data_IF_546629434994
#
_entry.id   IF_546629434994
#
_cell.length_a   1.000
_cell.length_b   1.000
_cell.length_c   1.000
_cell.angle_alpha   90.00
_cell.angle_beta   90.00
_cell.angle_gamma   90.00
#
_symmetry.space_group_name_H-M   'P 1'
#
loop_
_entity.id
_entity.type
_entity.pdbx_description
1 polymer ?
#
# COMPACT_ATOMS: atom_id res chain seq x y z
N UNK A 1 15.34 14.73 -8.26
CA UNK A 1 14.28 14.90 -7.58
C UNK A 1 14.45 13.89 -5.86
N UNK A 2 14.70 14.66 -5.03
CA UNK A 2 14.82 14.22 -3.51
C UNK A 2 13.78 13.11 -3.30
N UNK A 3 14.23 11.97 -2.68
CA UNK A 3 12.95 11.33 -1.93
C UNK A 3 12.81 12.06 -0.39
N UNK A 4 11.35 11.61 0.05
CA UNK A 4 10.87 12.70 0.98
C UNK A 4 11.16 11.79 2.17
N UNK A 5 10.97 10.41 2.39
CA UNK A 5 11.36 9.49 3.58
C UNK A 5 13.01 9.50 3.39
N UNK A 6 13.58 9.61 4.80
CA UNK A 6 14.62 9.65 5.11
C UNK A 6 14.65 7.71 4.97
N UNK A 7 16.01 7.27 4.76
CA UNK A 7 16.43 5.80 5.16
C UNK A 7 16.62 5.84 6.87
N UNK A 8 16.49 4.63 6.68
CA UNK A 8 16.87 4.51 8.44
C UNK A 8 18.31 4.36 8.60
N UNK A 9 18.73 5.09 9.69
CA UNK A 9 20.25 5.27 10.23
C UNK A 9 20.01 5.73 11.05
N UNK A 10 21.03 6.17 12.01
CA UNK A 10 21.23 6.59 13.33
C UNK A 10 20.63 7.48 14.34
N UNK A 11 19.58 8.33 13.08
CA UNK A 11 19.14 9.25 13.85
C UNK A 11 17.53 8.97 13.51
N UNK A 12 16.85 7.70 13.67
CA UNK A 12 15.41 7.46 13.32
C UNK A 12 14.54 8.25 13.86
N UNK A 13 14.59 9.18 14.70
CA UNK A 13 13.50 10.00 14.74
C UNK A 13 13.34 10.80 13.94
N UNK A 14 14.30 11.59 12.44
CA UNK A 14 14.37 12.45 11.71
C UNK A 14 13.61 11.60 10.29
N UNK A 15 12.25 11.71 9.97
CA UNK A 15 11.66 10.89 9.23
C UNK A 15 11.73 10.86 7.80
N UNK A 16 12.13 12.29 7.63
CA UNK A 16 12.40 13.20 6.45
C UNK A 16 13.24 13.89 6.13
N UNK A 17 13.62 14.24 4.44
CA UNK A 17 14.68 14.68 4.10
C UNK A 17 14.35 15.93 4.10
N UNK A 18 13.67 16.94 4.49
CA UNK A 18 12.87 18.20 4.53
C UNK A 18 14.26 19.07 5.65
N UNK A 19 14.99 19.85 4.86
CA UNK A 19 15.21 20.50 5.73
C UNK A 19 14.97 21.86 6.70
N UNK A 20 15.31 22.38 7.66
CA UNK A 20 14.76 23.79 8.42
C UNK A 20 14.55 24.76 7.37
N UNK A 21 13.21 24.81 7.68
CA UNK A 21 12.33 26.08 6.43
C UNK A 21 12.24 25.67 4.99
N UNK A 22 12.39 24.40 4.72
CA UNK A 22 11.86 23.94 3.35
C UNK A 22 10.01 23.49 4.01
N UNK A 23 9.64 23.75 2.91
CA UNK A 23 7.86 23.80 2.63
C UNK A 23 7.40 22.55 1.49
N UNK A 24 7.15 21.82 1.54
CA UNK A 24 6.50 21.20 0.63
C UNK A 24 5.17 21.84 -0.55
N UNK A 25 5.62 22.07 -1.48
CA UNK A 25 4.76 23.15 -2.61
C UNK A 25 3.67 22.37 -3.31
N UNK A 26 3.94 20.88 -3.41
CA UNK A 26 3.00 20.52 -4.20
C UNK A 26 3.49 19.27 -4.38
N UNK A 27 2.47 17.77 -4.86
CA UNK A 27 2.62 16.08 -4.91
C UNK A 27 2.18 16.18 -6.53
N UNK A 28 2.99 15.72 -7.22
CA UNK A 28 2.73 15.59 -8.42
C UNK A 28 2.62 13.58 -8.08
N UNK A 29 1.50 13.54 -9.00
CA UNK A 29 0.96 12.31 -9.14
C UNK A 29 0.33 12.22 -10.39
N UNK A 30 1.21 10.93 -11.02
CA UNK A 30 1.61 10.38 -12.33
C UNK A 30 -0.33 10.39 -12.70
N UNK A 31 -0.98 10.61 -13.58
CA UNK A 31 -2.25 10.09 -13.96
C UNK A 31 -2.70 8.32 -14.85
N UNK A 32 -3.38 7.39 -14.91
CA UNK A 32 -3.26 6.56 -14.89
C UNK A 32 -4.48 5.39 -15.00
N UNK A 33 -4.54 4.23 -15.64
CA UNK A 33 -6.03 3.31 -15.77
C UNK A 33 -5.93 3.08 -14.15
N UNK A 34 -4.81 2.94 -13.19
CA UNK A 34 -4.68 2.67 -12.00
C UNK A 34 -5.84 3.14 -10.92
N UNK A 35 -5.65 4.49 -11.21
CA UNK A 35 -6.56 6.10 -10.42
C UNK A 35 -7.64 5.46 -10.05
N UNK A 36 -8.30 4.90 -11.35
CA UNK A 36 -10.03 4.93 -11.40
C UNK A 36 -9.75 3.70 -10.30
N UNK A 37 -9.48 2.69 -9.98
CA UNK A 37 -9.60 1.32 -9.20
C UNK A 37 -8.88 1.57 -7.90
N UNK A 38 -8.89 2.18 -7.00
CA UNK A 38 -8.25 2.52 -5.73
C UNK A 38 -8.60 2.53 -4.65
N UNK A 39 -8.03 1.88 -3.42
CA UNK A 39 -8.66 1.88 -2.13
C UNK A 39 -7.48 1.55 -0.96
N UNK A 40 -7.72 2.74 -0.11
CA UNK A 40 -6.83 2.49 1.35
C UNK A 40 -7.52 2.40 2.45
N UNK A 41 -7.63 0.87 2.91
CA UNK A 41 -7.76 0.58 3.84
C UNK A 41 -6.87 0.61 5.24
N UNK A 42 -7.59 0.70 6.33
CA UNK A 42 -7.26 1.59 7.50
C UNK A 42 -7.42 -0.07 8.95
N UNK A 43 -6.17 -0.57 9.41
CA UNK A 43 -7.17 -0.98 10.76
C UNK A 43 -6.60 -0.06 11.72
N UNK A 44 -7.67 0.07 12.89
CA UNK A 44 -7.28 0.55 13.48
C UNK A 44 -8.11 0.22 15.55
N UNK A 45 -8.15 0.36 16.28
CA UNK A 45 -8.58 -0.50 17.58
C UNK A 45 -9.99 0.87 18.21
N UNK A 46 -9.74 2.01 17.14
CA UNK A 46 -11.35 2.96 17.13
C UNK A 46 -11.76 3.57 16.21
N UNK A 47 -12.44 4.40 16.50
CA UNK A 47 -13.26 4.81 15.00
C UNK A 47 -12.48 6.02 14.83
N UNK A 48 -11.76 6.78 15.50
CA UNK A 48 -11.99 8.32 14.98
C UNK A 48 -9.86 8.61 15.47
N UNK A 49 -9.35 9.35 15.25
CA UNK A 49 -8.39 9.90 15.80
C UNK A 49 -6.77 8.88 16.82
N UNK A 50 -6.99 8.00 15.58
CA UNK A 50 -5.77 6.79 15.50
C UNK A 50 -4.98 6.70 14.68
N UNK A 51 -3.92 6.40 14.61
CA UNK A 51 -2.78 5.66 13.73
C UNK A 51 -3.58 4.27 13.04
N UNK A 52 -2.82 3.58 11.97
CA UNK A 52 -3.28 2.72 11.66
C UNK A 52 -2.00 1.76 12.72
N UNK A 53 -2.73 0.65 12.74
CA UNK A 53 -1.57 -0.79 13.09
C UNK A 53 -1.43 -1.14 12.54
N UNK A 54 -2.45 -1.08 11.45
CA UNK A 54 -1.78 -1.90 9.82
C UNK A 54 -2.56 -0.96 8.80
N UNK A 55 -2.08 -0.59 7.44
CA UNK A 55 -2.55 -0.23 6.38
C UNK A 55 -2.43 -0.71 5.09
N UNK A 56 -3.46 -0.71 4.11
CA UNK A 56 -2.67 -1.37 2.62
C UNK A 56 -3.43 0.05 2.00
N UNK A 57 -2.74 0.90 1.44
CA UNK A 57 -3.44 1.14 -0.35
C UNK A 57 -3.05 0.35 -1.65
N UNK A 58 -3.91 0.18 -2.01
CA UNK A 58 -3.74 -0.40 -3.42
C UNK A 58 -4.49 0.37 -4.72
N UNK A 59 -3.70 0.51 -5.77
CA UNK A 59 -4.61 0.60 -6.87
C UNK A 59 -4.09 -0.47 -7.83
N UNK A 60 -5.19 -0.73 -8.60
CA UNK A 60 -5.20 -1.40 -9.76
C UNK A 60 -5.68 -1.33 -11.18
N UNK A 61 -5.09 -1.43 -12.03
CA UNK A 61 -5.48 -1.80 -13.43
C UNK A 61 -5.94 -3.07 -14.16
N UNK A 62 -7.41 -3.39 -14.19
CA UNK A 62 -7.78 -4.46 -14.79
C UNK A 62 -8.14 -4.82 -16.06
N UNK A 63 -8.09 -5.53 -16.59
CA UNK A 63 -8.73 -6.19 -17.35
C UNK A 63 -9.67 -7.51 -17.17
N UNK A 64 -11.08 -6.86 -17.48
CA UNK A 64 -11.94 -8.09 -16.51
C UNK A 64 -11.40 -8.89 -15.04
N UNK A 65 -11.35 -9.63 -15.37
CA UNK A 65 -10.75 -10.57 -13.95
C UNK A 65 -9.35 -9.99 -13.91
N UNK A 66 -8.60 -9.81 -14.58
CA UNK A 66 -7.23 -10.12 -15.13
C UNK A 66 -6.06 -8.58 -14.52
N UNK A 67 -5.17 -8.58 -13.18
CA UNK A 67 -4.21 -7.36 -12.78
C UNK A 67 -3.63 -7.15 -14.19
N UNK A 68 -4.09 -6.23 -14.61
CA UNK A 68 -2.61 -5.55 -15.67
C UNK A 68 -1.56 -5.23 -14.95
N UNK A 69 -2.17 -3.80 -14.21
CA UNK A 69 -0.94 -3.41 -12.73
C UNK A 69 -1.62 -3.37 -11.48
N UNK A 70 -0.91 -3.49 -10.86
CA UNK A 70 -1.17 -3.38 -9.59
C UNK A 70 -0.09 -2.44 -8.56
N UNK A 71 -0.73 -1.35 -7.88
CA UNK A 71 0.53 -0.89 -6.60
C UNK A 71 0.08 -1.18 -5.52
N UNK A 72 0.70 -1.22 -4.43
CA UNK A 72 0.67 -1.59 -3.40
C UNK A 72 1.62 -1.22 -2.30
N UNK A 73 1.05 -0.30 -1.47
CA UNK A 73 2.18 0.06 -0.12
C UNK A 73 1.13 -0.05 1.10
N UNK A 74 2.04 -0.37 2.29
CA UNK A 74 1.45 -0.72 3.52
C UNK A 74 2.26 0.16 4.19
N UNK A 75 1.46 0.46 5.38
CA UNK A 75 1.74 1.59 6.54
C UNK A 75 1.15 0.89 7.86
N UNK A 76 2.10 1.05 8.89
CA UNK A 76 2.39 0.74 10.02
C UNK A 76 3.30 -0.57 10.37
N UNK A 77 3.55 -1.01 9.28
CA UNK A 77 4.69 -2.48 9.02
C UNK A 77 6.54 -1.82 9.26
N UNK A 78 6.36 -0.58 8.39
CA UNK A 78 8.05 -0.33 8.43
C UNK A 78 8.20 1.56 9.17
N UNK A 79 9.01 1.87 8.97
CA UNK A 79 9.85 3.23 9.52
C UNK A 79 9.11 4.10 8.53
N UNK A 80 8.90 3.67 7.27
CA UNK A 80 8.35 4.32 5.70
C UNK A 80 7.20 3.63 5.25
N UNK A 81 6.83 4.15 4.76
CA UNK A 81 5.44 3.23 3.48
C UNK A 81 6.09 2.61 2.87
N UNK A 82 6.01 1.29 2.94
CA UNK A 82 6.52 -0.39 2.57
C UNK A 82 6.02 -0.04 1.29
N UNK A 83 6.68 -0.64 -0.16
CA UNK A 83 5.95 -0.45 -0.90
C UNK A 83 6.55 -1.97 -1.64
N UNK A 84 5.21 -2.66 -1.53
CA UNK A 84 5.14 -4.29 -1.89
C UNK A 84 5.17 -4.53 -3.48
N UNK A 85 6.23 -4.25 -3.98
CA UNK A 85 6.53 -4.69 -5.19
C UNK A 85 6.43 -6.38 -5.68
N UNK A 86 7.24 -7.14 -4.60
CA UNK A 86 7.14 -8.64 -5.05
C UNK A 86 5.61 -8.67 -5.07
N UNK A 87 4.73 -8.46 -4.27
CA UNK A 87 3.70 -8.74 -4.16
C UNK A 87 2.80 -7.83 -5.62
N UNK A 88 3.14 -6.96 -6.38
CA UNK A 88 2.48 -6.27 -6.98
C UNK A 88 3.42 -7.31 -8.57
N UNK A 89 4.52 -7.95 -8.38
CA UNK A 89 5.30 -8.36 -9.31
C UNK A 89 4.20 -10.28 -9.41
N UNK A 90 3.49 -10.65 -8.22
CA UNK A 90 3.08 -11.86 -8.14
C UNK A 90 1.50 -11.62 -8.69
N UNK A 91 0.80 -10.87 -8.74
CA UNK A 91 -0.53 -10.25 -9.49
C UNK A 91 -0.52 -9.82 -10.71
N UNK A 92 0.57 -9.87 -11.44
CA UNK A 92 0.59 -9.08 -12.99
C UNK A 92 0.28 -10.28 -13.35
N UNK A 93 -0.48 -9.82 -14.49
CA UNK A 93 -1.22 -10.67 -15.70
C UNK A 93 -1.85 -12.35 -14.92
N UNK A 94 -1.94 -11.86 -13.90
CA UNK A 94 -3.39 -13.30 -13.30
C UNK A 94 -4.65 -12.35 -12.94
N UNK A 95 -6.00 -13.21 -12.89
CA UNK A 95 -7.07 -13.02 -12.20
C UNK A 95 -6.77 -12.80 -10.74
N UNK A 96 -7.35 -11.78 -10.28
CA UNK A 96 -7.71 -11.16 -9.20
C UNK A 96 -8.30 -12.15 -8.68
N UNK A 97 -8.06 -13.38 -7.77
CA UNK A 97 -8.79 -14.29 -7.00
C UNK A 97 -8.39 -14.54 -5.53
N UNK A 98 -9.16 -14.21 -4.35
CA UNK A 98 -8.50 -14.90 -3.00
C UNK A 98 -7.35 -15.15 -3.43
N UNK A 99 -6.99 -16.65 -3.65
CA UNK A 99 -6.01 -17.69 -3.68
C UNK A 99 -4.69 -16.53 -3.71
N UNK A 100 -5.14 -15.81 -5.25
CA UNK A 100 -4.00 -15.12 -5.75
C UNK A 100 -3.60 -13.61 -4.89
N UNK A 101 -4.60 -13.10 -4.47
CA UNK A 101 -4.09 -12.18 -3.51
C UNK A 101 -3.57 -12.59 -2.10
N UNK A 102 -4.06 -13.94 -1.44
CA UNK A 102 -2.84 -14.66 -0.83
C UNK A 102 -1.91 -14.93 -1.05
N UNK A 103 -1.15 -15.04 -2.26
CA UNK A 103 -0.37 -15.29 -2.56
C UNK A 103 0.47 -14.19 -2.76
N UNK A 104 0.24 -13.18 -2.67
CA UNK A 104 0.52 -11.86 -3.36
C UNK A 104 1.13 -11.54 -1.89
N UNK A 105 0.35 -11.35 -0.94
CA UNK A 105 0.13 -10.90 0.49
C UNK A 105 1.12 -11.88 1.12
N UNK A 106 1.39 -12.97 0.82
CA UNK A 106 2.55 -14.23 1.55
C UNK A 106 3.70 -13.34 1.42
N UNK A 107 4.28 -12.54 0.21
CA UNK A 107 5.47 -12.27 -0.36
C UNK A 107 5.55 -11.00 -0.06
N UNK A 108 4.58 -10.28 0.05
CA UNK A 108 4.67 -8.58 0.24
C UNK A 108 5.35 -8.68 1.62
N UNK A 109 5.48 -9.16 2.39
CA UNK A 109 6.47 -8.38 3.64
C UNK A 109 7.27 -9.15 3.98
N UNK A 110 7.94 -9.67 2.67
CA UNK A 110 9.57 -10.78 2.34
C UNK A 110 10.59 -9.72 3.36
N UNK A 111 11.20 -10.06 4.41
CA UNK A 111 12.53 -9.02 4.80
C UNK A 111 11.99 -8.10 5.88
N UNK A 112 10.87 -8.41 6.18
CA UNK A 112 10.44 -7.70 7.66
C UNK A 112 11.06 -8.47 8.80
N UNK A 113 11.20 -7.72 9.62
CA UNK A 113 11.63 -8.14 11.03
C UNK A 113 11.00 -7.25 11.97
N UNK A 114 10.73 -8.60 12.90
CA UNK A 114 10.16 -7.98 13.99
C UNK A 114 10.91 -7.91 15.42
N UNK A 115 10.30 -6.91 16.57
CA UNK A 115 11.16 -6.35 17.57
C UNK A 115 10.07 -6.67 18.61
N UNK A 116 10.15 -7.74 19.32
CA UNK A 116 9.45 -8.27 20.64
C UNK A 116 7.65 -8.21 20.61
N UNK A 117 7.24 -7.71 20.88
CA UNK A 117 5.61 -7.87 21.14
C UNK A 117 4.95 -7.67 19.98
N UNK A 118 5.62 -6.79 18.78
CA UNK A 118 4.94 -7.11 17.19
C UNK A 118 4.74 -7.76 16.64
N UNK A 119 5.66 -9.11 16.72
CA UNK A 119 5.59 -10.34 16.10
C UNK A 119 3.94 -10.53 15.61
N UNK A 120 3.11 -10.06 15.47
CA UNK A 120 1.17 -9.91 14.85
C UNK A 120 1.50 -9.43 13.90
N UNK A 121 2.48 -8.23 13.64
CA UNK A 121 1.93 -7.13 12.63
C UNK A 121 2.55 -7.65 11.29
N UNK A 122 3.04 -8.83 11.00
CA UNK A 122 3.57 -8.83 9.35
C UNK A 122 1.77 -9.76 9.24
N UNK A 123 1.52 -10.28 10.18
CA UNK A 123 -0.25 -11.41 9.88
C UNK A 123 -1.42 -10.04 9.32
N UNK A 124 -1.39 -9.53 10.61
CA UNK A 124 -2.12 -8.53 10.25
C UNK A 124 -1.91 -7.44 8.90
N UNK A 125 -0.58 -7.29 8.37
CA UNK A 125 -0.66 -6.34 7.26
C UNK A 125 -0.91 -7.00 6.25
N UNK A 126 -0.50 -8.74 6.06
CA UNK A 126 -0.96 -9.70 4.68
C UNK A 126 -2.76 -9.71 4.86
N UNK A 127 -3.05 -9.78 5.96
CA UNK A 127 -5.08 -9.44 5.75
C UNK A 127 -5.63 -8.52 5.52
N UNK A 128 -4.41 -7.46 5.96
CA UNK A 128 -5.51 -5.69 5.81
C UNK A 128 -5.25 -6.24 4.29
N UNK A 129 -4.04 -6.21 3.41
CA UNK A 129 -3.85 -6.42 1.89
C UNK A 129 -5.08 -7.46 0.83
N UNK A 130 -5.27 -8.42 1.44
CA UNK A 130 -5.92 -9.43 1.11
C UNK A 130 -7.13 -8.46 1.17
N UNK A 131 -7.76 -8.34 2.42
CA UNK A 131 -8.73 -7.76 2.28
C UNK A 131 -9.01 -6.36 1.38
N UNK A 132 -8.17 -5.48 1.14
CA UNK A 132 -7.77 -4.11 0.54
C UNK A 132 -7.85 -4.93 -1.02
N UNK A 133 -7.38 -5.79 -1.67
CA UNK A 133 -7.42 -6.21 -2.79
C UNK A 133 -8.49 -6.76 -3.38
N UNK A 134 -9.33 -7.51 -2.56
CA UNK A 134 -10.44 -7.62 -3.27
C UNK A 134 -11.66 -7.28 -2.74
N UNK A 135 -11.95 -6.14 -1.82
CA UNK A 135 -12.26 -4.86 -1.86
C UNK A 135 -12.42 -3.74 -3.00
N UNK A 136 -11.04 -3.92 -2.95
CA UNK A 136 -10.72 -2.70 -4.36
C UNK A 136 -11.43 -3.67 -5.37
N UNK A 137 -11.16 -5.08 -5.91
CA UNK A 137 -11.74 -5.57 -6.88
C UNK A 137 -13.34 -5.47 -7.42
N UNK A 138 -14.26 -4.93 -6.39
CA UNK A 138 -15.44 -4.98 -6.45
C UNK A 138 -15.82 -3.54 -6.71
N UNK A 139 -14.82 -2.66 -6.38
CA UNK A 139 -14.67 -1.04 -6.93
C UNK A 139 -15.80 -1.08 -7.94
N UNK A 140 -16.96 0.03 -8.38
CA UNK A 140 -17.41 0.47 -9.34
C UNK A 140 -16.42 1.43 -9.92
N UNK A 141 -16.34 1.25 -10.83
CA UNK A 141 -15.27 1.62 -12.06
C UNK A 141 -16.07 2.55 -12.76
N UNK A 142 -16.17 3.99 -12.60
CA UNK A 142 -16.99 4.92 -12.86
C UNK A 142 -16.32 5.11 -15.06
N UNK A 143 -16.29 4.84 -15.63
CA UNK A 143 -16.08 4.36 -16.87
C UNK A 143 -16.67 6.15 -17.22
N UNK A 144 -15.61 7.37 -17.05
CA UNK A 144 -15.89 8.43 -17.24
C UNK A 144 -16.24 8.45 -19.06
N UNK A 145 -17.46 9.07 -19.72
CA UNK A 145 -17.97 9.44 -20.73
C UNK A 145 -17.46 10.72 -20.74
N UNK A 146 -16.39 11.06 -21.70
CA UNK A 146 -15.36 12.06 -21.10
C UNK A 146 -16.48 13.52 -21.28
N UNK A 147 -16.13 14.84 -20.36
CA UNK A 147 -16.78 15.95 -20.90
C UNK A 147 -15.82 16.34 -21.66
#
# INVERSE_FOLDING_TARGET
>A
MRPLHKLVDAQPHIETTLLPGEVITAFHVPSGGWTRRSLYLKIRDRVSYEFAIASAAVALEMDGEIVRHARIGLGGMAYRPWRAHQAEAVLAGKPLTEANAEAAAAVALNGAVTHGHNDYKPELGRRALVRALMEAKTMPVETGKGC
#
